data_IF_643190663068
#
_entry.id   IF_643190663068
#
_cell.length_a   1.000
_cell.length_b   1.000
_cell.length_c   1.000
_cell.angle_alpha   90.00
_cell.angle_beta   90.00
_cell.angle_gamma   90.00
#
_symmetry.space_group_name_H-M   'P 1'
#
loop_
_entity.id
_entity.type
_entity.pdbx_description
1 polymer ?
#
# COMPACT_ATOMS: atom_id res chain seq x y z
N UNK A 1 30.55 -37.67 -61.77
CA UNK A 1 30.96 -37.17 -60.64
C UNK A 1 29.37 -37.18 -59.47
N UNK A 2 29.60 -37.86 -58.47
CA UNK A 2 28.60 -38.24 -57.69
C UNK A 2 28.96 -36.79 -56.88
N UNK A 3 27.24 -36.30 -56.52
CA UNK A 3 27.63 -35.13 -56.18
C UNK A 3 27.89 -35.69 -53.99
N UNK A 4 28.60 -35.21 -53.62
CA UNK A 4 28.78 -34.81 -52.32
C UNK A 4 27.99 -34.26 -51.23
N UNK A 5 26.93 -34.45 -52.06
CA UNK A 5 25.99 -34.03 -50.75
C UNK A 5 25.17 -35.06 -50.13
N UNK A 6 25.97 -36.54 -50.39
CA UNK A 6 25.65 -37.83 -49.21
C UNK A 6 26.46 -37.31 -47.90
N UNK A 7 27.54 -36.43 -48.08
CA UNK A 7 27.36 -36.13 -46.52
C UNK A 7 27.04 -35.09 -45.77
N UNK A 8 26.05 -34.23 -46.51
CA UNK A 8 25.06 -33.89 -45.93
C UNK A 8 23.86 -34.60 -44.75
N UNK A 9 24.38 -35.73 -44.78
CA UNK A 9 23.33 -36.80 -43.77
C UNK A 9 24.31 -37.27 -42.83
N UNK A 10 25.59 -36.65 -42.66
CA UNK A 10 26.23 -36.48 -41.47
C UNK A 10 25.77 -35.20 -40.64
N UNK A 11 25.26 -33.88 -41.42
CA UNK A 11 24.19 -32.85 -41.11
C UNK A 11 22.88 -32.87 -40.85
N UNK A 12 22.60 -34.04 -41.03
CA UNK A 12 20.76 -34.61 -40.97
C UNK A 12 20.78 -35.18 -39.45
N UNK A 13 21.62 -35.69 -38.68
CA UNK A 13 22.49 -35.89 -37.60
C UNK A 13 21.70 -34.62 -36.57
N UNK A 14 23.00 -33.49 -36.89
CA UNK A 14 22.61 -32.31 -36.03
C UNK A 14 21.25 -31.65 -36.30
N UNK A 15 20.73 -31.96 -37.27
CA UNK A 15 19.21 -31.29 -37.87
C UNK A 15 18.01 -32.00 -36.88
N UNK A 16 18.32 -33.81 -36.46
CA UNK A 16 17.58 -34.48 -35.69
C UNK A 16 17.57 -34.08 -34.41
N UNK A 17 18.70 -33.87 -34.10
CA UNK A 17 19.01 -33.11 -32.82
C UNK A 17 18.57 -31.83 -32.41
N UNK A 18 17.83 -31.23 -33.46
CA UNK A 18 17.60 -30.05 -33.91
C UNK A 18 16.24 -30.19 -32.88
N UNK A 19 15.42 -31.42 -33.46
CA UNK A 19 14.14 -31.74 -33.46
C UNK A 19 13.34 -32.91 -32.77
N UNK A 20 14.56 -33.64 -31.94
CA UNK A 20 14.76 -34.84 -31.45
C UNK A 20 14.43 -34.21 -29.95
N UNK A 21 13.41 -34.66 -29.05
CA UNK A 21 13.22 -34.65 -27.67
C UNK A 21 14.19 -34.79 -26.95
N UNK A 22 15.49 -35.22 -27.50
CA UNK A 22 16.23 -35.13 -26.49
C UNK A 22 16.99 -33.84 -26.23
N UNK A 23 17.29 -33.65 -24.70
CA UNK A 23 17.67 -32.52 -23.71
C UNK A 23 19.28 -31.86 -24.71
N UNK A 24 19.25 -32.53 -25.97
CA UNK A 24 20.55 -32.54 -26.63
C UNK A 24 21.82 -31.67 -26.78
N UNK A 25 21.30 -30.81 -26.34
CA UNK A 25 21.71 -29.20 -26.14
C UNK A 25 23.37 -29.64 -25.66
N UNK A 26 23.29 -31.27 -25.36
CA UNK A 26 25.04 -31.82 -25.05
C UNK A 26 26.19 -30.97 -25.96
N UNK A 27 25.81 -30.71 -27.12
CA UNK A 27 26.62 -30.13 -28.13
C UNK A 27 26.92 -28.72 -28.07
N UNK A 28 28.11 -27.97 -27.93
CA UNK A 28 28.29 -26.67 -27.87
C UNK A 28 28.05 -26.06 -29.27
N UNK A 29 27.93 -26.89 -30.25
CA UNK A 29 27.51 -26.32 -31.47
C UNK A 29 26.02 -25.97 -32.27
N UNK A 30 25.11 -26.73 -31.47
CA UNK A 30 23.66 -26.30 -31.32
C UNK A 30 23.62 -25.05 -31.31
N UNK A 31 22.86 -24.60 -32.29
CA UNK A 31 22.53 -23.15 -32.18
C UNK A 31 21.27 -22.95 -31.43
N UNK A 32 20.44 -23.80 -30.81
CA UNK A 32 19.57 -23.30 -30.17
C UNK A 32 19.39 -24.20 -29.03
N UNK A 33 18.80 -24.20 -28.14
CA UNK A 33 18.81 -24.74 -27.10
C UNK A 33 16.88 -25.79 -27.26
N UNK A 34 17.29 -27.39 -26.98
CA UNK A 34 15.65 -28.08 -26.65
C UNK A 34 14.63 -26.93 -25.77
N UNK A 35 13.91 -27.17 -25.99
CA UNK A 35 12.27 -26.47 -24.80
C UNK A 35 12.09 -27.64 -24.48
N UNK A 36 12.45 -27.04 -22.67
CA UNK A 36 12.24 -28.28 -21.79
C UNK A 36 12.23 -27.35 -20.04
N UNK A 37 12.34 -28.10 -19.28
CA UNK A 37 12.13 -27.52 -17.60
C UNK A 37 13.47 -27.52 -16.88
N UNK A 38 14.52 -27.86 -17.28
CA UNK A 38 16.43 -27.69 -16.97
C UNK A 38 16.76 -26.06 -17.33
N UNK A 39 18.06 -26.10 -16.51
CA UNK A 39 18.26 -25.18 -16.84
C UNK A 39 18.75 -24.46 -17.89
N UNK A 40 19.30 -25.13 -19.28
CA UNK A 40 20.34 -24.98 -20.13
C UNK A 40 19.02 -25.12 -20.65
N UNK A 41 17.73 -25.17 -21.19
CA UNK A 41 16.74 -25.63 -22.24
C UNK A 41 16.16 -24.41 -21.84
N UNK A 42 15.49 -24.33 -23.50
CA UNK A 42 14.45 -23.07 -23.52
C UNK A 42 13.41 -23.21 -23.11
N UNK A 43 12.60 -22.31 -22.33
CA UNK A 43 10.87 -22.47 -21.70
C UNK A 43 9.85 -23.30 -23.17
N UNK A 44 9.65 -24.01 -22.64
CA UNK A 44 8.55 -24.56 -23.12
C UNK A 44 7.47 -23.04 -23.47
N UNK A 45 6.98 -22.89 -25.01
CA UNK A 45 6.10 -21.73 -25.80
C UNK A 45 4.57 -22.30 -25.07
N UNK A 46 4.74 -23.21 -24.15
CA UNK A 46 3.29 -23.30 -23.47
C UNK A 46 3.34 -22.65 -21.67
N UNK A 47 4.60 -22.21 -21.49
CA UNK A 47 4.70 -22.00 -20.27
C UNK A 47 4.05 -20.77 -19.96
N UNK A 48 3.16 -20.41 -18.61
CA UNK A 48 1.95 -19.49 -18.27
C UNK A 48 3.15 -18.74 -17.60
N UNK A 49 2.95 -17.38 -18.07
CA UNK A 49 3.57 -16.37 -16.98
C UNK A 49 2.51 -15.80 -15.75
N UNK A 50 1.72 -16.83 -15.22
CA UNK A 50 1.13 -16.99 -14.55
C UNK A 50 1.43 -15.84 -13.05
N UNK A 51 2.61 -15.92 -13.10
CA UNK A 51 3.03 -15.33 -11.90
C UNK A 51 3.65 -15.96 -10.70
N UNK A 52 2.82 -17.56 -10.71
CA UNK A 52 3.05 -18.35 -9.48
C UNK A 52 4.56 -18.70 -9.42
N UNK A 53 4.91 -19.48 -10.43
CA UNK A 53 6.46 -20.04 -10.80
C UNK A 53 7.00 -19.38 -11.28
N UNK A 54 7.01 -18.33 -11.68
CA UNK A 54 8.52 -17.51 -12.40
C UNK A 54 8.70 -16.52 -10.94
N UNK A 55 10.08 -16.47 -10.83
CA UNK A 55 10.52 -15.58 -9.91
C UNK A 55 10.58 -14.05 -10.47
N UNK A 56 9.66 -13.85 -11.26
CA UNK A 56 9.15 -12.34 -12.32
C UNK A 56 8.07 -11.85 -11.52
N UNK A 57 7.83 -10.78 -10.57
CA UNK A 57 6.36 -10.23 -10.16
C UNK A 57 5.44 -11.14 -9.93
N UNK A 58 5.10 -11.72 -8.97
CA UNK A 58 3.97 -12.28 -8.64
C UNK A 58 2.88 -10.87 -8.68
N UNK A 59 2.51 -10.47 -9.61
CA UNK A 59 1.13 -9.23 -9.64
C UNK A 59 0.35 -9.29 -7.81
N UNK A 60 0.50 -10.56 -7.35
CA UNK A 60 -0.10 -10.92 -6.06
C UNK A 60 0.18 -10.33 -4.79
N UNK A 61 2.12 -9.58 -5.26
CA UNK A 61 2.54 -9.28 -3.90
C UNK A 61 2.72 -7.47 -4.26
N UNK A 62 1.94 -7.06 -5.54
CA UNK A 62 2.11 -5.81 -5.81
C UNK A 62 0.37 -5.45 -5.40
N UNK A 63 -0.49 -6.44 -5.67
CA UNK A 63 -1.99 -6.00 -4.76
C UNK A 63 -1.75 -5.57 -3.29
N UNK A 64 -1.97 -4.18 -3.18
CA UNK A 64 -2.68 -3.89 -1.69
C UNK A 64 -3.50 -4.68 -1.35
N UNK A 65 -3.81 -5.12 -0.47
CA UNK A 65 -5.08 -5.31 0.69
C UNK A 65 -5.52 -4.63 1.39
N UNK A 66 -6.89 -4.22 1.56
CA UNK A 66 -7.09 -3.16 2.49
C UNK A 66 -7.27 -4.36 3.78
N UNK A 67 -6.58 -3.34 4.75
CA UNK A 67 -6.74 -4.15 6.12
C UNK A 67 -7.10 -2.89 7.16
N UNK A 68 -8.58 -3.61 8.31
CA UNK A 68 -9.33 -2.64 8.96
C UNK A 68 -8.10 -2.66 10.16
N UNK A 69 -8.17 -1.52 10.99
CA UNK A 69 -7.74 -1.59 11.89
C UNK A 69 -8.18 -0.44 12.99
N UNK A 70 -8.05 -0.51 14.53
CA UNK A 70 -8.95 0.23 15.20
C UNK A 70 -7.52 1.73 15.73
N UNK A 71 -8.01 2.84 14.69
CA UNK A 71 -7.33 3.87 15.42
C UNK A 71 -7.71 4.35 16.57
N UNK A 72 -6.79 4.45 18.21
CA UNK A 72 -7.28 5.14 19.06
C UNK A 72 -7.27 6.69 18.97
N UNK A 73 -8.32 7.03 19.73
CA UNK A 73 -8.44 8.76 19.87
C UNK A 73 -7.67 9.32 20.80
N UNK A 74 -6.92 10.22 20.78
CA UNK A 74 -6.45 11.35 22.04
C UNK A 74 -6.44 12.61 22.56
N UNK A 75 -5.79 13.16 23.03
CA UNK A 75 -5.78 14.76 23.33
C UNK A 75 -4.94 14.97 24.29
N UNK A 76 -3.67 15.92 23.77
CA UNK A 76 -2.58 15.86 25.02
C UNK A 76 -3.09 16.56 26.09
N UNK A 77 -4.12 16.60 26.65
CA UNK A 77 -3.99 16.93 28.04
C UNK A 77 -5.15 15.89 28.79
N UNK A 78 -6.31 16.40 28.13
CA UNK A 78 -7.48 14.55 28.70
C UNK A 78 -8.29 14.21 27.21
N UNK A 79 -7.89 12.85 27.31
CA UNK A 79 -8.52 12.55 26.04
C UNK A 79 -9.99 12.11 26.07
N UNK A 80 -10.52 11.59 24.45
CA UNK A 80 -12.17 12.18 24.74
C UNK A 80 -12.60 10.82 25.03
N UNK A 81 -13.66 10.35 25.61
CA UNK A 81 -14.19 9.47 25.77
C UNK A 81 -15.63 9.05 25.58
N UNK A 82 -16.00 8.36 24.81
CA UNK A 82 -16.72 7.49 24.03
C UNK A 82 -17.82 6.59 25.01
N UNK A 83 -19.21 6.15 24.87
CA UNK A 83 -20.26 5.51 25.10
C UNK A 83 -19.94 4.32 24.36
N UNK A 84 -19.43 3.01 24.80
CA UNK A 84 -19.73 1.93 24.45
C UNK A 84 -18.65 1.78 23.47
N UNK A 85 -18.43 1.43 22.26
CA UNK A 85 -17.97 1.13 21.20
C UNK A 85 -17.17 2.32 20.17
N UNK A 86 -15.90 2.72 20.37
CA UNK A 86 -15.58 3.38 19.50
C UNK A 86 -15.63 3.83 18.28
N UNK A 87 -16.54 4.85 17.63
CA UNK A 87 -16.55 5.04 16.42
C UNK A 87 -16.04 5.71 15.13
N UNK A 88 -14.32 5.26 15.98
CA UNK A 88 -12.94 5.61 15.32
C UNK A 88 -12.69 4.20 14.71
N UNK A 89 -12.70 4.48 12.86
CA UNK A 89 -12.61 3.77 12.03
C UNK A 89 -11.46 3.99 11.42
N UNK A 90 -10.98 2.95 10.93
CA UNK A 90 -9.56 3.01 10.30
C UNK A 90 -9.35 1.63 9.23
N UNK A 91 -9.01 1.97 8.08
CA UNK A 91 -8.25 0.87 7.15
C UNK A 91 -7.15 1.78 6.43
N UNK A 92 -6.17 0.62 6.04
CA UNK A 92 -4.98 0.55 5.54
C UNK A 92 -4.68 -0.07 4.49
N UNK A 93 -3.52 0.07 3.33
CA UNK A 93 -3.24 -0.93 2.34
C UNK A 93 -1.60 -0.66 2.39
N UNK A 94 -0.85 -1.63 2.53
CA UNK A 94 0.32 -1.43 2.66
C UNK A 94 1.02 -2.34 0.99
N UNK A 95 1.86 -1.80 0.60
CA UNK A 95 2.63 -1.66 -0.62
C UNK A 95 4.27 -1.92 -0.51
N UNK A 96 4.69 -2.63 -0.34
CA UNK A 96 5.88 -2.62 0.68
C UNK A 96 6.35 -2.25 1.17
N UNK A 97 6.93 -1.02 1.37
CA UNK A 97 6.64 0.36 2.86
C UNK A 97 6.35 1.07 2.66
N UNK A 98 6.05 1.34 1.36
CA UNK A 98 4.88 2.81 1.03
C UNK A 98 3.28 2.12 2.10
N UNK A 99 2.67 3.12 2.82
CA UNK A 99 0.93 2.26 3.15
C UNK A 99 0.00 3.50 2.86
N UNK A 100 -0.98 3.13 2.59
CA UNK A 100 -1.76 4.68 2.25
C UNK A 100 -3.21 4.29 3.38
N UNK A 101 -3.29 5.65 4.18
CA UNK A 101 -4.39 5.06 5.20
C UNK A 101 -5.74 6.02 4.81
N UNK A 102 -6.93 5.55 5.57
CA UNK A 102 -7.73 6.26 6.29
C UNK A 102 -8.47 6.38 7.39
N UNK A 103 -8.67 7.36 8.11
CA UNK A 103 -9.33 7.07 9.65
C UNK A 103 -10.92 7.98 9.11
N UNK A 104 -11.78 7.34 10.11
CA UNK A 104 -12.83 8.27 10.03
C UNK A 104 -13.09 8.38 11.13
N UNK A 105 -13.79 9.39 12.35
CA UNK A 105 -14.12 9.34 13.43
C UNK A 105 -15.77 9.66 12.99
N UNK A 106 -16.93 9.36 14.07
CA UNK A 106 -18.13 9.47 14.70
C UNK A 106 -18.34 10.02 15.59
N UNK A 107 -18.45 11.44 16.13
CA UNK A 107 -18.57 11.51 17.42
C UNK A 107 -20.15 11.23 18.03
N UNK A 108 -21.39 10.73 17.13
CA UNK A 108 -22.14 10.18 17.80
C UNK A 108 -21.98 9.23 19.08
N UNK A 109 -21.12 9.28 19.88
CA UNK A 109 -21.27 8.27 20.89
C UNK A 109 -19.90 9.12 22.02
N UNK A 110 -19.92 10.00 21.73
CA UNK A 110 -18.95 10.82 22.64
C UNK A 110 -19.67 11.24 23.76
N UNK A 111 -18.88 11.02 24.74
CA UNK A 111 -19.08 11.22 26.36
C UNK A 111 -18.29 12.90 26.93
N UNK A 112 -17.67 12.80 26.48
CA UNK A 112 -16.66 14.13 26.49
C UNK A 112 -15.61 13.73 25.46
N UNK A 113 -15.34 15.59 25.03
CA UNK A 113 -14.47 15.91 24.15
C UNK A 113 -12.97 15.89 24.50
N UNK A 114 -12.77 15.80 25.69
CA UNK A 114 -11.61 16.01 26.26
C UNK A 114 -11.22 17.09 25.79
N UNK A 115 -9.89 18.06 25.90
CA UNK A 115 -8.89 18.76 26.19
C UNK A 115 -7.36 18.73 25.36
N UNK A 116 -7.64 19.91 24.75
CA UNK A 116 -5.60 20.06 23.97
C UNK A 116 -6.09 19.15 22.59
N UNK A 117 -4.93 19.61 21.68
CA UNK A 117 -4.56 19.24 20.95
C UNK A 117 -4.84 17.52 20.47
N UNK A 118 -5.54 17.71 19.42
CA UNK A 118 -6.33 16.04 18.79
C UNK A 118 -4.68 15.10 18.33
N UNK A 119 -4.71 13.64 18.66
CA UNK A 119 -4.05 12.69 17.33
C UNK A 119 -4.66 11.57 17.45
N UNK A 120 -4.58 11.26 16.46
CA UNK A 120 -4.77 10.13 16.11
C UNK A 120 -3.84 8.69 15.73
N UNK A 121 -3.84 7.37 16.31
CA UNK A 121 -2.45 6.61 15.92
C UNK A 121 -3.07 5.99 14.82
N UNK A 122 -1.86 6.03 13.96
CA UNK A 122 -1.47 5.12 12.82
C UNK A 122 -1.14 3.96 12.82
N UNK A 123 -1.68 3.16 12.07
CA UNK A 123 -1.45 1.63 12.09
C UNK A 123 0.51 1.01 12.43
N UNK A 124 1.18 1.82 11.56
CA UNK A 124 2.69 2.00 11.92
C UNK A 124 3.58 3.39 12.10
N UNK A 125 4.48 3.41 12.48
CA UNK A 125 5.49 4.07 12.34
C UNK A 125 6.12 4.73 11.45
N UNK A 126 5.99 6.24 10.98
CA UNK A 126 6.33 6.32 10.20
C UNK A 126 8.04 6.60 9.88
N UNK A 127 8.39 6.82 8.92
CA UNK A 127 10.04 6.43 9.00
C UNK A 127 10.62 7.80 8.49
N UNK A 128 9.55 8.58 8.05
CA UNK A 128 10.16 10.09 7.43
C UNK A 128 8.33 10.80 8.94
N UNK A 129 9.06 12.62 8.45
CA UNK A 129 8.09 13.50 8.94
C UNK A 129 7.43 13.87 7.58
N UNK A 130 5.77 13.40 7.62
CA UNK A 130 4.65 13.66 7.02
C UNK A 130 3.74 14.69 7.59
N UNK A 131 2.89 15.45 6.00
CA UNK A 131 2.10 16.36 6.18
C UNK A 131 0.98 15.74 5.69
N UNK A 132 -0.10 15.35 5.99
CA UNK A 132 -1.31 14.78 4.87
C UNK A 132 -2.59 16.32 4.98
N UNK A 133 -3.27 16.49 4.43
CA UNK A 133 -3.89 17.49 3.98
C UNK A 133 -5.23 17.36 3.24
N UNK A 134 -5.55 15.92 3.36
CA UNK A 134 -6.95 15.21 3.21
C UNK A 134 -7.48 14.69 3.48
N UNK A 135 -7.51 15.87 4.94
CA UNK A 135 -8.57 15.91 6.22
C UNK A 135 -9.73 16.98 6.05
N UNK A 136 -10.70 16.49 6.62
CA UNK A 136 -12.04 16.76 6.56
C UNK A 136 -12.88 17.14 7.97
N UNK A 137 -13.28 18.37 8.53
CA UNK A 137 -14.58 17.74 9.76
C UNK A 137 -15.50 18.51 8.91
N UNK A 138 -16.72 17.78 9.08
CA UNK A 138 -18.18 17.93 8.78
C UNK A 138 -18.61 18.36 9.79
N UNK A 139 -19.38 19.67 10.12
CA UNK A 139 -19.91 19.94 10.86
C UNK A 139 -21.35 19.92 10.47
N UNK A 140 -22.18 19.13 11.22
CA UNK A 140 -23.23 19.21 10.65
C UNK A 140 -24.26 20.11 11.34
N UNK A 141 -24.24 20.65 12.50
CA UNK A 141 -24.89 21.53 12.83
C UNK A 141 -25.14 22.66 12.07
N UNK A 142 -24.10 23.52 11.54
CA UNK A 142 -24.27 24.32 10.00
C UNK A 142 -24.11 24.03 8.66
N UNK A 143 -24.00 22.65 8.46
CA UNK A 143 -23.31 22.01 6.88
C UNK A 143 -22.16 22.91 6.53
N UNK A 144 -21.45 23.25 7.29
CA UNK A 144 -20.27 23.77 7.07
C UNK A 144 -19.41 22.67 7.16
N UNK A 145 -18.27 22.73 6.24
CA UNK A 145 -16.33 21.83 6.34
C UNK A 145 -15.55 22.74 6.19
N UNK A 146 -14.57 22.39 7.47
CA UNK A 146 -13.15 22.12 7.92
C UNK A 146 -12.33 22.13 7.41
N UNK A 147 -11.04 22.52 6.49
CA UNK A 147 -9.96 21.20 6.35
C UNK A 147 -9.43 21.28 7.81
N UNK A 148 -8.63 19.62 7.45
CA UNK A 148 -7.93 20.03 9.00
C UNK A 148 -6.95 18.64 8.06
N UNK A 149 -5.74 19.24 8.74
CA UNK A 149 -4.17 18.51 8.40
C UNK A 149 -3.90 17.67 9.55
N UNK A 150 -2.70 16.58 9.21
CA UNK A 150 -2.08 16.03 9.96
C UNK A 150 -0.63 15.65 9.93
N UNK A 151 -0.37 15.71 10.55
CA UNK A 151 1.05 15.96 11.02
C UNK A 151 1.96 14.73 11.98
N UNK A 152 3.02 13.80 11.10
CA UNK A 152 3.38 12.81 11.65
C UNK A 152 4.68 13.23 11.95
N UNK A 153 5.38 12.63 13.16
CA UNK A 153 7.07 12.92 13.09
C UNK A 153 8.07 11.79 12.51
N UNK A 154 8.90 11.87 12.30
CA UNK A 154 9.61 10.28 11.71
C UNK A 154 10.01 9.37 13.21
N UNK A 155 9.94 8.42 12.95
CA UNK A 155 9.62 7.47 14.52
C UNK A 155 8.21 6.83 14.76
N UNK A 156 7.60 8.12 14.94
CA UNK A 156 6.04 8.13 15.50
C UNK A 156 4.89 7.54 14.48
N UNK A 157 4.15 6.87 15.51
CA UNK A 157 2.67 7.02 14.99
C UNK A 157 1.57 7.63 15.67
N UNK A 158 1.82 8.61 16.10
CA UNK A 158 1.34 9.62 16.38
C UNK A 158 0.22 10.70 15.61
N UNK A 159 -0.65 10.88 14.71
CA UNK A 159 -0.86 12.24 13.95
C UNK A 159 -1.45 12.76 14.83
N UNK A 160 -1.00 13.81 14.94
CA UNK A 160 -1.31 15.06 15.58
C UNK A 160 -1.98 15.93 14.30
N UNK A 161 -3.33 16.51 14.63
CA UNK A 161 -4.09 17.01 13.94
C UNK A 161 -4.18 18.51 14.02
N UNK A 162 -4.55 19.51 12.67
CA UNK A 162 -4.47 20.67 12.86
C UNK A 162 -5.81 21.23 11.91
N UNK A 163 -6.39 22.07 12.04
CA UNK A 163 -7.12 22.94 11.52
C UNK A 163 -6.33 24.59 10.45
N UNK A 164 -7.19 24.63 9.46
CA UNK A 164 -6.95 26.06 8.89
C UNK A 164 -7.19 27.15 9.49
N UNK A 165 -6.46 28.13 10.12
CA UNK A 165 -6.95 29.15 10.59
C UNK A 165 -7.73 30.36 9.49
N UNK A 166 -8.16 31.31 9.55
CA UNK A 166 -9.06 32.11 8.65
C UNK A 166 -7.55 32.82 7.79
N UNK A 167 -6.52 33.07 8.79
CA UNK A 167 -4.98 33.57 7.84
C UNK A 167 -4.57 32.58 7.14
N UNK A 168 -4.99 31.23 6.86
CA UNK A 168 -4.27 30.09 6.12
C UNK A 168 -2.85 29.28 7.05
N UNK A 169 -2.99 29.57 8.10
CA UNK A 169 -2.03 28.76 9.43
C UNK A 169 -2.45 27.42 9.69
N UNK A 170 -1.62 26.71 9.96
CA UNK A 170 -2.45 25.24 10.91
C UNK A 170 -1.93 25.84 12.17
N UNK A 171 -3.23 25.74 12.97
CA UNK A 171 -3.31 25.73 14.31
C UNK A 171 -4.05 24.46 15.04
N UNK A 172 -3.64 23.94 15.90
CA UNK A 172 -4.01 23.22 16.83
C UNK A 172 -5.39 22.63 16.88
N UNK A 173 -5.71 21.47 15.89
CA UNK A 173 -7.47 20.46 16.35
C UNK A 173 -7.98 20.68 17.70
N UNK A 174 -8.54 21.01 17.98
CA UNK A 174 -9.21 20.90 19.45
C UNK A 174 -10.49 20.70 19.34
N UNK A 175 -11.17 20.55 20.30
CA UNK A 175 -13.04 20.54 20.34
C UNK A 175 -13.37 21.66 20.14
N UNK A 176 -12.94 22.53 20.47
CA UNK A 176 -13.61 24.17 20.30
C UNK A 176 -13.11 24.96 19.09
N UNK A 177 -12.15 23.93 18.30
CA UNK A 177 -10.75 24.75 17.39
C UNK A 177 -11.17 23.94 15.84
N UNK A 178 -11.63 24.44 14.94
CA UNK A 178 -12.19 25.09 14.08
C UNK A 178 -13.72 26.11 14.31
N UNK A 179 -14.28 24.99 15.20
CA UNK A 179 -15.84 24.75 15.41
C UNK A 179 -15.80 24.46 17.00
N UNK A 180 -16.73 24.62 17.19
CA UNK A 180 -16.83 23.76 18.85
C UNK A 180 -17.64 22.21 18.55
N UNK A 181 -17.09 21.12 18.71
CA UNK A 181 -17.27 19.54 18.14
C UNK A 181 -18.64 19.44 18.42
N UNK A 182 -19.69 19.04 18.48
CA UNK A 182 -21.08 18.34 18.39
C UNK A 182 -21.01 16.75 18.14
N UNK A 183 -22.03 16.38 18.85
CA UNK A 183 -22.42 14.99 18.68
C UNK A 183 -22.82 14.51 17.36
N UNK A 184 -22.98 15.41 16.78
CA UNK A 184 -23.71 14.71 15.03
C UNK A 184 -22.28 14.93 13.97
N UNK A 185 -21.14 15.74 14.81
CA UNK A 185 -20.08 15.94 13.63
C UNK A 185 -19.69 14.21 13.17
N UNK A 186 -18.70 14.56 12.11
CA UNK A 186 -17.77 13.66 11.61
C UNK A 186 -16.56 14.49 11.37
N UNK A 187 -15.59 13.12 11.36
CA UNK A 187 -14.81 13.65 11.03
C UNK A 187 -13.67 12.59 9.73
N UNK A 188 -13.10 12.99 8.72
CA UNK A 188 -12.16 11.75 8.03
C UNK A 188 -10.54 12.68 7.59
N UNK A 189 -9.77 12.01 7.44
CA UNK A 189 -8.73 11.60 6.88
C UNK A 189 -7.49 10.55 6.05
N UNK A 190 -6.82 11.17 5.08
CA UNK A 190 -6.44 9.92 4.31
C UNK A 190 -5.37 10.52 4.35
N UNK A 191 -4.06 9.37 3.97
CA UNK A 191 -2.80 10.03 3.25
C UNK A 191 -2.03 9.07 3.12
N UNK A 192 -0.71 9.21 2.42
CA UNK A 192 0.00 7.80 2.33
C UNK A 192 1.67 7.97 2.37
N UNK A 193 2.21 7.59 3.35
CA UNK A 193 3.91 7.34 4.06
C UNK A 193 4.22 6.33 3.64
N UNK A 194 5.81 6.31 4.10
CA UNK A 194 6.67 5.51 4.08
C UNK A 194 6.90 5.00 5.69
N UNK A 195 6.49 3.78 6.12
CA UNK A 195 6.55 3.11 7.40
C UNK A 195 8.21 2.74 7.45
N UNK A 196 8.78 2.42 8.43
CA UNK A 196 9.75 2.23 9.64
C UNK A 196 9.82 0.66 9.17
N UNK A 197 10.94 -0.17 8.45
CA UNK A 197 10.95 -1.59 7.70
C UNK A 197 10.88 -2.41 8.69
#
# INVERSE_FOLDING_TARGET
MSAVFGNVGASAGEVNDFHSNSDADKSTLAQHHTLGPQPNQASPGDHTHDGKTSKKLQLQNIQGVSVSYTPVGHALSTSPTFNGATLITGSYTKFGNLLHFQIAVDYSNILTFGTGQYYLTLPFAAEHAYIFRDGCLHDISTSNQYAVTGHVAAGSSNLYLFSVASNGRDVPFEHNVPVTLDVADNFHIAGTYEILP
#
